data_IF_691665063656
#
_entry.id   IF_691665063656
#
_cell.length_a   1.000
_cell.length_b   1.000
_cell.length_c   1.000
_cell.angle_alpha   90.00
_cell.angle_beta   90.00
_cell.angle_gamma   90.00
#
_symmetry.space_group_name_H-M   'P 1'
#
loop_
_entity.id
_entity.type
_entity.pdbx_description
1 polymer ?
#
# COMPACT_ATOMS: atom_id res chain seq x y z
N UNK A 1 -0.30 -13.97 14.67
CA UNK A 1 -0.31 -13.71 13.23
C UNK A 1 0.98 -14.48 12.39
N UNK A 2 0.35 -15.40 11.70
CA UNK A 2 1.68 -15.83 10.48
C UNK A 2 2.64 -14.63 10.14
N UNK A 3 3.94 -15.07 10.73
CA UNK A 3 4.88 -13.81 10.23
C UNK A 3 4.83 -13.43 8.40
N UNK A 4 4.45 -14.04 8.11
CA UNK A 4 4.29 -13.78 6.45
C UNK A 4 3.37 -12.54 6.13
N UNK A 5 2.36 -12.48 6.81
CA UNK A 5 1.15 -11.70 6.98
C UNK A 5 1.55 -9.77 7.67
N UNK A 6 1.95 -10.07 8.12
CA UNK A 6 3.41 -9.17 8.92
C UNK A 6 3.75 -8.31 7.98
N UNK A 7 4.74 -9.44 7.50
CA UNK A 7 5.97 -8.58 6.35
C UNK A 7 5.18 -8.08 4.98
N UNK A 8 3.59 -8.70 4.40
CA UNK A 8 3.19 -8.05 3.59
C UNK A 8 2.22 -7.03 3.67
N UNK A 9 1.83 -6.81 5.27
CA UNK A 9 1.10 -5.53 5.98
C UNK A 9 2.04 -4.18 5.41
N UNK A 10 3.44 -5.03 5.93
CA UNK A 10 4.58 -3.56 6.29
C UNK A 10 5.19 -3.49 4.47
N UNK A 11 5.16 -4.23 3.98
CA UNK A 11 5.15 -4.23 2.41
C UNK A 11 4.27 -3.37 1.61
N UNK A 12 3.30 -3.70 2.01
CA UNK A 12 1.49 -2.67 1.65
C UNK A 12 1.95 -1.37 1.80
N UNK A 13 2.27 -1.25 3.03
CA UNK A 13 2.53 0.01 4.05
C UNK A 13 3.34 1.10 3.08
N UNK A 14 4.44 0.46 3.04
CA UNK A 14 5.64 1.03 2.12
C UNK A 14 5.21 1.43 0.29
N UNK A 15 4.58 0.24 0.03
CA UNK A 15 4.51 0.83 -1.47
C UNK A 15 3.11 2.22 -1.31
N UNK A 16 2.21 1.77 -0.07
CA UNK A 16 1.32 3.16 0.09
C UNK A 16 1.79 4.23 -0.10
N UNK A 17 2.80 4.31 1.09
CA UNK A 17 3.88 6.08 1.27
C UNK A 17 4.56 6.17 -0.17
N UNK A 18 5.06 5.11 -1.02
CA UNK A 18 5.53 5.97 -1.99
C UNK A 18 4.64 6.00 -3.29
N UNK A 19 3.37 5.03 -3.17
CA UNK A 19 1.94 5.90 -4.14
C UNK A 19 1.70 6.98 -3.70
N UNK A 20 1.64 7.72 -2.43
CA UNK A 20 1.43 8.63 -1.50
C UNK A 20 2.32 9.78 -1.72
N UNK A 21 3.58 9.73 -1.91
CA UNK A 21 4.37 10.71 -2.18
C UNK A 21 4.62 11.17 -4.03
N UNK A 22 3.95 10.10 -4.29
CA UNK A 22 3.77 10.41 -6.05
C UNK A 22 5.14 9.93 -6.86
N UNK A 23 6.26 9.42 -6.15
CA UNK A 23 7.84 9.01 -6.81
C UNK A 23 7.52 8.05 -7.67
N UNK A 24 6.36 7.02 -7.19
CA UNK A 24 7.04 5.29 -8.28
C UNK A 24 5.01 5.21 -8.84
N UNK A 25 4.85 4.75 -9.95
CA UNK A 25 4.05 4.35 -10.55
C UNK A 25 3.57 2.19 -9.84
N UNK A 26 2.45 2.15 -9.99
CA UNK A 26 1.92 0.63 -9.53
C UNK A 26 2.88 -0.13 -10.67
N UNK A 27 2.93 0.28 -12.00
CA UNK A 27 3.88 -0.91 -12.66
C UNK A 27 4.99 -1.01 -12.37
N UNK A 28 6.17 0.22 -11.68
CA UNK A 28 7.11 -0.20 -11.20
C UNK A 28 7.30 -0.39 -9.79
N UNK A 29 6.28 -0.35 -9.04
CA UNK A 29 6.11 -0.96 -7.49
C UNK A 29 5.95 -2.40 -7.79
N UNK A 30 5.13 -2.67 -8.40
CA UNK A 30 4.79 -4.48 -8.32
C UNK A 30 6.05 -5.24 -8.41
N UNK A 31 6.85 -5.05 -9.35
CA UNK A 31 8.63 -5.68 -9.57
C UNK A 31 9.22 -5.29 -8.71
N UNK A 32 8.91 -4.47 -8.20
CA UNK A 32 10.35 -3.87 -7.23
C UNK A 32 10.03 -4.41 -5.76
N UNK A 33 8.49 -4.77 -5.20
CA UNK A 33 8.02 -5.59 -4.03
C UNK A 33 8.21 -7.41 -4.18
N UNK A 34 8.49 -7.58 -5.85
CA UNK A 34 8.90 -9.31 -6.14
C UNK A 34 7.22 -9.69 -6.27
N UNK A 35 6.66 -8.99 -6.74
CA UNK A 35 5.09 -9.29 -7.44
C UNK A 35 5.37 -9.46 -9.51
N UNK A 36 5.02 -10.45 -9.91
CA UNK A 36 5.22 -10.86 -11.31
C UNK A 36 3.91 -9.90 -12.14
N UNK A 37 3.28 -9.26 -11.20
CA UNK A 37 1.84 -8.67 -12.12
C UNK A 37 1.47 -7.39 -11.30
N UNK A 38 1.11 -6.11 -11.75
CA UNK A 38 0.50 -5.24 -11.35
C UNK A 38 -0.77 -5.64 -10.78
N UNK A 39 -1.34 -6.91 -11.31
CA UNK A 39 -2.93 -7.49 -10.69
C UNK A 39 -2.81 -8.07 -9.73
N UNK A 40 -1.60 -9.01 -9.12
CA UNK A 40 -0.98 -9.76 -8.17
C UNK A 40 -0.75 -8.90 -7.02
N UNK A 41 -0.30 -8.03 -7.07
CA UNK A 41 0.14 -6.54 -6.34
C UNK A 41 -0.91 -5.99 -6.12
N UNK A 42 -2.20 -5.69 -6.63
CA UNK A 42 -3.02 -4.80 -6.76
C UNK A 42 -4.23 -6.10 -5.76
N UNK A 43 -4.19 -7.13 -5.72
CA UNK A 43 -5.04 -7.96 -5.24
C UNK A 43 -4.65 -8.09 -3.35
N UNK A 44 -3.28 -8.21 -3.07
CA UNK A 44 -2.59 -8.49 -2.15
C UNK A 44 -2.64 -6.55 -1.20
N UNK A 45 -2.79 -5.77 -2.06
CA UNK A 45 -3.13 -4.02 -1.65
C UNK A 45 -4.61 -4.13 -1.31
N UNK A 46 -5.47 -5.12 -2.37
CA UNK A 46 -6.68 -4.20 -1.92
C UNK A 46 -7.18 -5.05 -0.61
N UNK A 47 -6.32 -6.55 -0.46
CA UNK A 47 -6.50 -7.62 0.79
C UNK A 47 -5.78 -7.04 1.93
N UNK A 48 -5.05 -5.69 1.98
CA UNK A 48 -4.90 -5.16 3.08
C UNK A 48 -4.82 -3.98 3.66
N UNK A 49 -5.07 -2.77 2.71
CA UNK A 49 -5.83 -1.77 2.38
C UNK A 49 -7.46 -1.27 2.10
N UNK A 50 -8.07 -2.66 2.13
CA UNK A 50 -9.23 -2.26 1.62
C UNK A 50 -9.71 -1.86 0.33
N UNK A 51 -8.95 -1.37 -0.59
CA UNK A 51 -8.79 -0.31 -1.76
C UNK A 51 -7.92 -0.71 -2.83
N UNK A 52 -8.06 -0.69 -4.02
CA UNK A 52 -7.14 -0.79 -5.20
C UNK A 52 -6.27 0.26 -5.27
N UNK A 53 -4.68 0.25 -5.21
CA UNK A 53 -3.91 0.72 -5.32
C UNK A 53 -4.45 2.04 -6.11
N UNK A 54 -4.93 1.73 -7.38
CA UNK A 54 -5.04 2.79 -8.71
C UNK A 54 -6.26 3.66 -7.87
N UNK A 55 -6.84 2.98 -7.13
CA UNK A 55 -8.17 3.97 -6.39
C UNK A 55 -7.55 4.62 -5.18
N UNK A 56 -6.58 4.06 -4.35
CA UNK A 56 -5.93 4.86 -3.57
C UNK A 56 -4.94 6.03 -4.02
N UNK A 57 -4.48 6.05 -5.17
CA UNK A 57 -4.25 7.10 -5.78
C UNK A 57 -4.57 8.30 -6.14
N UNK A 58 -5.83 7.87 -6.99
CA UNK A 58 -6.70 8.81 -7.21
C UNK A 58 -7.51 9.71 -6.19
N UNK A 59 -7.97 8.67 -4.62
CA UNK A 59 -8.15 9.45 -4.02
C UNK A 59 -7.72 10.35 -3.06
N UNK A 60 -5.90 9.86 -3.32
CA UNK A 60 -5.38 10.82 -2.50
C UNK A 60 -4.66 12.35 -2.92
N UNK A 61 -5.69 12.24 -4.40
CA UNK A 61 -5.35 13.21 -5.50
C UNK A 61 -6.59 14.61 -5.42
N UNK A 62 -7.72 13.78 -4.65
CA UNK A 62 -9.34 13.87 -4.69
C UNK A 62 -9.39 14.76 -3.62
N UNK A 63 -8.77 14.09 -2.36
CA UNK A 63 -9.38 14.67 -0.78
C UNK A 63 -8.53 13.86 -0.04
N UNK A 64 -7.52 14.57 1.18
CA UNK A 64 -6.68 13.68 2.26
C UNK A 64 -7.35 14.11 3.23
N UNK A 65 -7.99 13.24 4.20
CA UNK A 65 -7.80 13.37 5.94
C UNK A 65 -7.98 11.84 6.68
N UNK A 66 -8.44 11.48 5.98
CA UNK A 66 -9.27 9.88 6.83
C UNK A 66 -8.37 9.20 7.24
N UNK A 67 -6.98 8.88 6.45
CA UNK A 67 -5.89 8.05 6.16
C UNK A 67 -4.59 8.44 7.33
N UNK A 68 -4.60 9.50 8.21
CA UNK A 68 -3.93 9.44 9.38
C UNK A 68 -4.51 8.79 10.26
N UNK A 69 -5.68 8.81 10.41
CA UNK A 69 -6.34 7.25 11.08
C UNK A 69 -6.09 6.30 11.47
N UNK A 70 -5.70 5.96 10.33
CA UNK A 70 -5.44 4.19 10.28
C UNK A 70 -3.86 3.84 10.45
N UNK A 71 -3.01 5.10 9.96
CA UNK A 71 -1.34 4.67 10.04
C UNK A 71 -1.19 5.48 11.40
N UNK A 72 -2.26 5.49 12.66
CA UNK A 72 -1.83 6.22 13.70
C UNK A 72 -2.03 4.79 14.81
N UNK A 73 -2.50 4.07 14.30
CA UNK A 73 -2.80 2.16 15.15
C UNK A 73 -1.39 1.51 14.79
N UNK A 74 -1.07 1.65 13.75
CA UNK A 74 0.09 0.40 13.07
C UNK A 74 1.19 1.03 14.62
N UNK A 75 1.51 -0.22 15.18
CA UNK A 75 3.02 -0.38 16.44
C UNK A 75 4.14 0.30 14.81
N UNK A 76 4.55 1.94 15.23
CA UNK A 76 5.61 2.04 15.04
C UNK A 76 6.66 1.35 15.36
N UNK A 77 7.34 -0.02 14.82
CA UNK A 77 8.24 -0.24 14.66
C UNK A 77 9.53 0.69 14.64
N UNK A 78 9.67 1.04 15.77
CA UNK A 78 11.33 1.83 15.93
C UNK A 78 12.59 1.12 15.41
#
# INVERSE_FOLDING_TARGET
MPALEYLTLWRMLTAADRLAKGREKISALAPALGYESESAFGAAFKRVMGCAPRQYIHDLRNGGDERELWFSELPRNS
#
